data_IF_323275985873
#
_entry.id   IF_323275985873
#
_cell.length_a   1.000
_cell.length_b   1.000
_cell.length_c   1.000
_cell.angle_alpha   90.00
_cell.angle_beta   90.00
_cell.angle_gamma   90.00
#
_symmetry.space_group_name_H-M   'P 1'
#
loop_
_entity.id
_entity.type
_entity.pdbx_description
1 polymer ?
#
# COMPACT_ATOMS: atom_id res chain seq x y z
N UNK A 1 -8.70 22.43 -7.84
CA UNK A 1 -7.33 22.68 -6.93
C UNK A 1 -5.82 22.20 -8.02
N UNK A 2 -5.09 22.88 -7.87
CA UNK A 2 -3.67 22.23 -8.37
C UNK A 2 -3.08 21.21 -7.69
N UNK A 3 -2.67 20.13 -8.64
CA UNK A 3 -1.60 18.85 -7.77
C UNK A 3 -0.97 19.90 -6.69
N UNK A 4 -0.34 20.25 -7.23
CA UNK A 4 0.81 21.07 -5.91
C UNK A 4 0.16 21.42 -4.63
N UNK A 5 -0.98 22.06 -4.90
CA UNK A 5 -1.62 21.95 -3.33
C UNK A 5 -2.31 21.40 -2.99
N UNK A 6 -2.92 19.71 -3.40
CA UNK A 6 -3.50 19.12 -2.95
C UNK A 6 -2.82 17.83 -2.00
N UNK A 7 -1.49 17.82 -2.81
CA UNK A 7 -0.01 17.48 -2.56
C UNK A 7 0.48 18.41 -0.76
N UNK A 8 0.09 19.55 -1.18
CA UNK A 8 0.78 20.27 0.12
C UNK A 8 0.36 19.99 1.30
N UNK A 9 -1.34 20.03 1.07
CA UNK A 9 -2.49 19.60 2.26
C UNK A 9 -2.03 18.37 2.75
N UNK A 10 -2.04 17.61 1.80
CA UNK A 10 -1.99 15.94 2.49
C UNK A 10 -0.81 15.78 2.90
N UNK A 11 0.48 16.63 2.76
CA UNK A 11 1.75 16.65 3.27
C UNK A 11 1.89 16.74 4.70
N UNK A 12 0.94 18.09 4.68
CA UNK A 12 0.47 18.73 6.60
C UNK A 12 -0.59 17.70 7.16
N UNK A 13 -1.01 17.02 6.55
CA UNK A 13 -2.23 16.12 6.93
C UNK A 13 -2.25 15.12 7.49
N UNK A 14 -0.87 14.26 6.87
CA UNK A 14 0.03 13.46 7.36
C UNK A 14 0.97 13.67 7.90
N UNK A 15 2.03 14.89 8.56
CA UNK A 15 2.65 15.13 9.38
C UNK A 15 1.90 15.56 10.43
N UNK A 16 0.55 15.62 10.68
CA UNK A 16 0.59 16.64 12.06
C UNK A 16 -0.55 14.33 12.44
N UNK A 17 -1.07 13.76 11.53
CA UNK A 17 -1.38 12.85 12.25
C UNK A 17 -0.51 11.82 12.72
N UNK A 18 1.15 11.79 12.21
CA UNK A 18 2.18 10.97 12.31
C UNK A 18 2.55 11.00 14.21
N UNK A 19 2.46 12.47 14.47
CA UNK A 19 2.51 12.36 16.07
C UNK A 19 1.33 11.98 17.19
N UNK A 20 -0.15 11.93 16.14
CA UNK A 20 -1.20 10.81 16.85
C UNK A 20 -0.63 9.36 16.83
N UNK A 21 -0.62 8.99 16.00
CA UNK A 21 0.04 7.69 15.79
C UNK A 21 1.14 7.36 16.59
N UNK A 22 1.92 7.92 16.24
CA UNK A 22 2.94 7.58 17.38
C UNK A 22 2.91 7.42 18.72
N UNK A 23 1.85 8.24 19.56
CA UNK A 23 1.28 8.00 20.45
C UNK A 23 0.79 6.37 20.82
N UNK A 24 0.20 6.32 19.65
CA UNK A 24 -0.79 5.50 19.61
C UNK A 24 0.66 3.93 19.82
N UNK A 25 1.29 4.37 19.26
CA UNK A 25 2.53 2.99 18.75
C UNK A 25 2.70 2.83 20.64
N UNK A 26 3.16 4.23 20.99
CA UNK A 26 4.03 4.11 22.09
C UNK A 26 2.87 3.88 23.90
N UNK A 27 1.86 4.12 23.46
CA UNK A 27 1.00 3.19 24.44
C UNK A 27 1.19 2.06 23.97
N UNK A 28 1.08 1.43 22.93
CA UNK A 28 0.69 -0.16 22.80
C UNK A 28 1.89 -0.86 23.31
N UNK A 29 3.36 -0.03 22.97
CA UNK A 29 4.48 -1.18 23.87
C UNK A 29 4.86 -0.47 25.40
N UNK A 30 4.00 0.65 25.92
CA UNK A 30 4.22 0.50 26.89
C UNK A 30 3.54 -0.45 28.32
N UNK A 31 2.54 -1.23 27.10
CA UNK A 31 1.41 -1.62 28.24
C UNK A 31 2.30 -3.48 27.64
N UNK A 32 3.25 -3.40 26.51
CA UNK A 32 3.74 -4.76 26.05
C UNK A 32 2.89 -5.64 25.40
N UNK A 33 1.92 -4.61 24.88
CA UNK A 33 0.65 -5.49 23.82
C UNK A 33 1.27 -6.49 23.22
N UNK A 34 2.33 -6.34 22.68
CA UNK A 34 2.35 -7.76 21.22
C UNK A 34 3.89 -8.84 22.10
N UNK A 35 3.96 -8.61 23.09
CA UNK A 35 4.84 -8.78 24.00
C UNK A 35 4.87 -10.12 23.74
N UNK A 36 5.87 -11.33 23.30
CA UNK A 36 5.42 -12.98 23.60
C UNK A 36 5.02 -13.67 22.38
N UNK A 37 4.17 -12.77 21.47
CA UNK A 37 3.26 -13.14 20.82
C UNK A 37 4.32 -13.92 19.50
N UNK A 38 4.01 -15.13 19.39
CA UNK A 38 4.89 -15.95 18.55
C UNK A 38 4.78 -15.23 16.80
N UNK A 39 5.99 -16.13 16.40
CA UNK A 39 6.09 -15.83 14.49
C UNK A 39 4.95 -17.11 14.38
N UNK A 40 4.92 -18.28 14.87
CA UNK A 40 4.07 -18.73 14.87
C UNK A 40 2.18 -19.02 15.09
N UNK A 41 2.12 -17.97 15.74
CA UNK A 41 0.48 -17.61 15.67
C UNK A 41 0.47 -16.50 14.83
N UNK A 42 1.36 -15.82 14.03
CA UNK A 42 1.39 -14.79 12.75
C UNK A 42 0.77 -15.86 12.00
N UNK A 43 1.72 -16.96 12.08
CA UNK A 43 1.54 -17.78 10.39
C UNK A 43 0.33 -18.44 10.41
N UNK A 44 0.05 -18.67 11.58
CA UNK A 44 -1.43 -19.52 12.13
C UNK A 44 -2.51 -18.32 11.49
N UNK A 45 -2.46 -18.00 12.06
CA UNK A 45 -3.68 -16.43 11.68
C UNK A 45 -3.63 -15.96 10.06
N UNK A 46 -2.26 -15.85 9.54
CA UNK A 46 -2.29 -15.65 7.78
C UNK A 46 -2.78 -17.17 7.31
N UNK A 47 -3.20 -18.34 8.12
CA UNK A 47 -3.49 -19.41 7.55
C UNK A 47 -4.84 -19.83 7.62
N UNK A 48 -5.53 -19.31 8.40
CA UNK A 48 -6.79 -19.29 8.79
C UNK A 48 -7.80 -18.22 8.19
N UNK A 49 -7.43 -17.28 7.76
CA UNK A 49 -8.32 -16.56 6.90
C UNK A 49 -8.25 -17.33 5.21
N UNK A 50 -9.85 -17.39 4.77
CA UNK A 50 -9.82 -17.80 3.80
C UNK A 50 -9.62 -16.66 2.88
N UNK A 51 -9.64 -16.55 1.59
CA UNK A 51 -10.22 -15.01 0.54
C UNK A 51 -8.75 -14.07 1.02
N UNK A 52 -8.08 -13.75 1.91
CA UNK A 52 -7.64 -12.55 2.36
C UNK A 52 -6.56 -11.75 0.93
N UNK A 53 -6.15 -12.91 -0.11
CA UNK A 53 -5.57 -12.27 -1.24
C UNK A 53 -6.50 -12.12 -1.86
N UNK A 54 -6.64 -10.85 -2.28
CA UNK A 54 -7.61 -10.99 -3.38
C UNK A 54 -7.82 -11.21 -5.13
N UNK A 55 -8.15 -11.89 -5.66
CA UNK A 55 -8.75 -12.78 -6.49
C UNK A 55 -7.43 -11.13 -8.05
N UNK A 56 -6.94 -12.10 -9.02
CA UNK A 56 -5.55 -11.67 -9.85
C UNK A 56 -4.39 -10.66 -8.83
N UNK A 57 -4.25 -10.84 -7.73
CA UNK A 57 -3.17 -9.95 -6.84
C UNK A 57 -1.87 -11.07 -7.65
N UNK A 58 -2.22 -12.48 -7.74
CA UNK A 58 -0.66 -13.02 -7.63
C UNK A 58 -0.56 -12.90 -9.44
N UNK A 59 -1.14 -13.04 -10.28
CA UNK A 59 -1.16 -12.88 -12.00
C UNK A 59 -0.52 -11.42 -11.49
N UNK A 60 -0.24 -10.41 -11.31
CA UNK A 60 -0.40 -8.70 -11.44
C UNK A 60 1.34 -9.00 -10.75
N UNK A 61 1.45 -9.65 -9.48
CA UNK A 61 2.97 -9.48 -9.03
C UNK A 61 3.90 -10.33 -9.38
N UNK A 62 3.10 -11.63 -10.01
CA UNK A 62 4.18 -12.36 -10.83
C UNK A 62 4.37 -12.24 -12.39
N UNK A 63 3.65 -10.80 -12.94
CA UNK A 63 3.86 -10.55 -14.54
C UNK A 63 5.56 -9.76 -14.37
N UNK A 64 5.80 -10.47 -15.43
CA UNK A 64 7.71 -10.32 -15.84
C UNK A 64 7.47 -8.74 -16.36
N UNK A 65 6.31 -8.00 -16.44
CA UNK A 65 6.56 -6.81 -16.61
C UNK A 65 7.15 -5.73 -15.31
N UNK A 66 7.21 -6.97 -14.49
CA UNK A 66 7.61 -5.74 -12.90
C UNK A 66 8.65 -6.20 -12.78
N UNK A 67 9.92 -5.56 -12.49
CA UNK A 67 10.97 -6.06 -12.32
C UNK A 67 11.41 -6.52 -11.05
N UNK A 68 10.39 -5.86 -9.96
CA UNK A 68 10.68 -5.43 -8.79
C UNK A 68 9.20 -4.70 -7.93
N UNK A 69 8.85 -6.08 -7.13
CA UNK A 69 7.85 -5.60 -6.39
C UNK A 69 7.68 -5.16 -5.22
N UNK A 70 7.30 -4.00 -4.58
CA UNK A 70 7.92 -3.55 -2.86
C UNK A 70 6.41 -3.53 -2.37
N UNK A 71 6.31 -3.73 -0.96
CA UNK A 71 5.34 -3.30 -0.34
C UNK A 71 5.49 -1.98 0.79
N UNK A 72 4.59 -1.08 0.80
CA UNK A 72 4.87 -0.29 1.98
C UNK A 72 3.09 -0.22 2.43
N UNK A 73 3.52 -0.28 3.77
CA UNK A 73 2.31 -0.87 4.55
C UNK A 73 2.20 0.01 5.83
N UNK A 74 1.05 0.62 6.73
CA UNK A 74 0.66 1.12 7.91
C UNK A 74 1.04 -0.45 8.87
N UNK A 75 0.46 -1.63 8.03
CA UNK A 75 0.47 -2.87 9.25
C UNK A 75 1.98 -2.84 9.78
N UNK A 76 1.95 -3.87 10.99
CA UNK A 76 2.59 -3.62 12.26
C UNK A 76 3.33 -5.10 12.17
N UNK A 77 3.03 -6.12 11.11
CA UNK A 77 3.97 -7.32 10.97
C UNK A 77 4.15 -7.81 9.80
N UNK A 78 5.87 -7.39 9.58
CA UNK A 78 6.35 -7.84 8.57
C UNK A 78 5.68 -9.76 8.32
N UNK A 79 6.00 -10.22 9.01
CA UNK A 79 6.41 -11.72 8.70
C UNK A 79 4.36 -11.88 8.51
N UNK A 80 3.80 -11.12 8.51
CA UNK A 80 1.81 -11.59 8.09
C UNK A 80 2.01 -11.37 7.01
N UNK A 81 2.26 -10.35 6.47
CA UNK A 81 2.65 -9.54 4.90
C UNK A 81 3.51 -11.02 4.13
N UNK A 82 3.94 -11.10 4.49
CA UNK A 82 4.97 -12.45 3.93
C UNK A 82 4.50 -13.61 3.61
N UNK A 83 3.57 -14.08 4.64
CA UNK A 83 2.92 -15.21 4.97
C UNK A 83 2.03 -15.18 4.65
N UNK A 84 1.08 -14.25 4.05
CA UNK A 84 0.34 -14.14 3.35
C UNK A 84 0.36 -13.54 2.05
N UNK A 85 1.28 -13.12 1.50
CA UNK A 85 2.02 -13.04 0.10
C UNK A 85 2.49 -14.72 -0.57
N UNK A 86 2.79 -15.30 0.73
CA UNK A 86 3.34 -16.57 0.06
C UNK A 86 2.52 -17.47 -0.62
N UNK A 87 0.96 -17.31 0.17
CA UNK A 87 -0.02 -17.84 -0.27
C UNK A 87 -0.76 -17.33 -1.37
N UNK A 88 -0.12 -16.57 -1.88
CA UNK A 88 -0.36 -16.05 -3.98
C UNK A 88 0.20 -17.35 -4.77
N UNK A 89 0.38 -17.99 -4.42
CA UNK A 89 0.95 -18.77 -6.13
C UNK A 89 2.85 -18.72 -5.81
N UNK A 90 3.55 -18.75 -6.87
CA UNK A 90 4.70 -19.34 -6.99
C UNK A 90 5.53 -17.75 -6.70
N UNK A 91 5.16 -17.09 -6.54
CA UNK A 91 5.75 -15.51 -6.54
C UNK A 91 5.60 -15.44 -4.38
N UNK A 92 6.88 -15.01 -4.51
CA UNK A 92 7.12 -14.33 -3.44
C UNK A 92 7.65 -12.62 -3.36
N UNK A 93 7.62 -12.14 -2.68
CA UNK A 93 7.77 -10.94 -1.85
C UNK A 93 9.03 -11.34 -1.43
N UNK A 94 10.54 -10.64 -1.56
CA UNK A 94 11.81 -10.59 -0.84
C UNK A 94 10.86 -9.51 0.59
N UNK A 95 11.97 -10.29 1.95
CA UNK A 95 11.28 -9.62 2.91
C UNK A 95 11.77 -8.12 3.20
N UNK A 96 13.12 -7.78 2.28
CA UNK A 96 13.83 -6.57 2.01
C UNK A 96 13.01 -5.73 1.33
N UNK A 97 12.04 -6.03 0.58
CA UNK A 97 11.10 -5.85 -0.23
C UNK A 97 9.57 -4.74 0.65
N UNK A 98 9.70 -5.53 1.77
CA UNK A 98 8.19 -4.92 2.67
C UNK A 98 9.08 -4.47 3.72
N UNK A 99 8.19 -3.19 3.46
CA UNK A 99 8.55 -1.31 4.48
C UNK A 99 7.32 -1.61 5.29
N UNK A 100 7.02 -1.76 6.38
CA UNK A 100 5.94 -1.36 7.54
C UNK A 100 6.49 -1.16 9.02
N UNK A 101 5.23 -0.80 9.52
CA UNK A 101 5.83 0.01 11.04
C UNK A 101 6.22 -2.21 11.54
N UNK A 102 7.01 -1.74 11.07
CA UNK A 102 7.23 -3.73 11.65
C UNK A 102 7.50 -3.80 12.91
N UNK A 103 6.42 -4.65 14.00
CA UNK A 103 7.13 -5.44 15.00
C UNK A 103 8.70 -5.77 15.16
N UNK A 104 9.32 -5.20 16.00
CA UNK A 104 10.86 -5.84 16.13
C UNK A 104 10.51 -7.12 16.90
N UNK A 105 11.24 -8.37 16.64
CA UNK A 105 11.36 -9.59 17.21
C UNK A 105 12.47 -8.88 17.97
N UNK A 106 12.42 -10.34 18.88
CA UNK A 106 13.35 -10.75 20.35
C UNK A 106 14.97 -10.99 19.61
N UNK A 107 15.40 -11.42 20.62
CA UNK A 107 16.96 -12.13 20.08
C UNK A 107 17.17 -13.26 19.32
N UNK A 108 15.55 -13.83 19.59
CA UNK A 108 15.79 -15.49 19.37
C UNK A 108 15.08 -15.40 17.89
N UNK A 109 14.81 -14.77 17.66
CA UNK A 109 13.66 -14.16 15.99
C UNK A 109 12.46 -14.87 16.55
N UNK A 110 11.79 -15.77 17.50
CA UNK A 110 10.59 -16.34 17.35
C UNK A 110 9.94 -15.91 18.35
N UNK A 111 9.92 -14.53 18.71
CA UNK A 111 8.69 -13.53 19.57
C UNK A 111 9.00 -12.18 18.67
N UNK A 112 7.63 -11.74 19.10
CA UNK A 112 7.71 -10.63 19.36
C UNK A 112 8.41 -9.84 20.64
N UNK A 113 9.48 -8.89 20.52
CA UNK A 113 9.24 -8.35 21.62
C UNK A 113 8.47 -7.04 22.66
N UNK A 114 7.65 -6.44 21.67
CA UNK A 114 7.01 -5.46 21.92
C UNK A 114 7.22 -4.30 21.54
N UNK A 115 8.27 -4.11 21.02
CA UNK A 115 8.34 -2.59 20.37
C UNK A 115 8.90 -2.61 18.86
N UNK A 116 8.14 -1.36 18.16
CA UNK A 116 8.07 -1.29 16.68
C UNK A 116 9.26 -0.24 16.24
N UNK A 117 9.60 -0.70 15.22
CA UNK A 117 10.57 0.08 14.56
C UNK A 117 10.35 1.50 13.90
N UNK A 118 9.05 1.62 13.75
CA UNK A 118 8.46 3.03 13.10
C UNK A 118 8.97 3.60 11.99
N UNK A 119 8.87 2.79 11.18
CA UNK A 119 9.61 3.02 9.87
C UNK A 119 8.39 3.52 9.39
N UNK A 120 7.03 3.07 8.83
CA UNK A 120 6.30 2.93 8.38
C UNK A 120 5.05 3.67 8.87
N UNK A 121 5.07 4.87 10.00
CA UNK A 121 3.68 5.40 10.36
C UNK A 121 2.73 6.30 9.90
N UNK A 122 3.09 6.73 9.13
CA UNK A 122 2.15 7.29 8.23
C UNK A 122 2.10 7.21 6.80
N UNK A 123 0.88 7.80 6.02
CA UNK A 123 1.46 7.98 4.56
C UNK A 123 2.28 8.72 3.68
N UNK A 124 2.66 9.79 4.65
CA UNK A 124 4.22 10.34 4.52
C UNK A 124 5.52 9.53 4.74
N UNK A 125 5.38 8.63 5.71
CA UNK A 125 6.53 7.91 5.41
C UNK A 125 6.68 6.77 4.19
N UNK A 126 5.12 6.53 3.94
CA UNK A 126 5.18 6.26 2.65
C UNK A 126 5.98 6.73 1.48
N UNK A 127 5.77 8.31 1.62
CA UNK A 127 5.78 8.66 0.38
C UNK A 127 7.96 8.96 0.75
N UNK A 128 7.96 9.67 1.72
CA UNK A 128 9.32 9.26 1.72
C UNK A 128 10.40 8.24 1.56
N UNK A 129 9.91 6.30 1.20
CA UNK A 129 10.62 6.06 1.09
C UNK A 129 10.68 5.44 -0.46
N UNK A 130 9.30 5.80 -0.90
CA UNK A 130 9.34 6.03 -2.37
C UNK A 130 10.04 7.21 -3.21
N UNK A 131 10.30 7.96 -2.34
CA UNK A 131 10.93 9.46 -3.11
C UNK A 131 12.17 9.12 -2.73
N UNK A 132 12.94 8.36 -1.88
CA UNK A 132 14.39 8.39 -1.92
C UNK A 132 14.61 6.36 -3.02
N UNK A 133 13.92 5.70 -2.79
CA UNK A 133 14.15 4.24 -3.15
C UNK A 133 14.12 4.06 -4.43
N UNK A 134 12.89 4.58 -5.73
CA UNK A 134 12.35 4.76 -6.77
C UNK A 134 12.56 5.05 -7.50
N UNK A 135 12.20 6.59 -7.34
CA UNK A 135 12.04 7.92 -7.96
C UNK A 135 13.19 8.20 -8.58
N UNK A 136 13.60 9.21 -9.41
CA UNK A 136 14.77 9.87 -9.75
C UNK A 136 15.65 9.09 -10.37
N UNK A 137 15.30 7.51 -10.35
CA UNK A 137 15.83 6.83 -11.48
C UNK A 137 15.66 6.78 -12.98
N UNK A 138 17.18 6.91 -14.12
CA UNK A 138 16.46 6.96 -15.27
C UNK A 138 16.14 6.28 -15.80
N UNK A 139 14.76 5.53 -16.49
CA UNK A 139 14.08 4.76 -17.23
C UNK A 139 13.21 3.98 -16.51
N UNK A 140 13.41 4.17 -15.48
CA UNK A 140 12.61 2.87 -14.72
C UNK A 140 11.27 3.38 -13.97
N UNK A 141 10.24 2.91 -14.85
CA UNK A 141 8.87 3.43 -14.58
C UNK A 141 8.16 2.82 -13.31
N UNK A 142 8.04 3.68 -12.05
CA UNK A 142 7.11 3.63 -10.90
C UNK A 142 5.59 3.31 -11.07
N UNK A 143 4.80 1.95 -10.96
CA UNK A 143 3.47 2.00 -10.77
C UNK A 143 3.32 1.96 -9.37
N UNK A 144 2.57 3.11 -8.51
CA UNK A 144 1.95 2.57 -7.18
C UNK A 144 0.41 2.74 -6.87
N UNK A 145 0.61 1.41 -6.31
CA UNK A 145 -1.09 0.82 -6.47
C UNK A 145 -1.51 1.27 -4.56
N UNK A 146 -2.55 2.18 -4.41
CA UNK A 146 -3.21 2.40 -3.03
C UNK A 146 -4.26 2.45 -3.20
N UNK A 147 -5.31 2.60 -2.13
CA UNK A 147 -6.60 2.27 -1.95
C UNK A 147 -7.12 3.27 -0.83
N UNK A 148 -6.38 3.94 0.07
CA UNK A 148 -6.46 5.16 0.78
C UNK A 148 -6.06 6.72 1.28
N UNK A 149 -6.69 6.84 2.08
CA UNK A 149 -5.67 8.33 1.98
C UNK A 149 -4.34 8.53 2.53
N UNK A 150 -3.67 7.48 2.98
CA UNK A 150 -2.57 7.22 3.13
C UNK A 150 -1.48 6.96 2.20
N UNK A 151 -2.31 6.45 1.05
CA UNK A 151 -1.72 6.40 -0.11
C UNK A 151 -1.50 7.23 -1.31
N UNK A 152 -2.48 8.71 -1.02
CA UNK A 152 -2.62 9.37 -1.77
C UNK A 152 -1.27 10.49 -2.54
N UNK A 153 -0.14 10.76 -1.50
CA UNK A 153 0.52 11.43 -1.60
C UNK A 153 1.95 10.91 -2.47
N UNK A 154 1.77 9.19 -2.32
CA UNK A 154 2.73 8.59 -3.20
C UNK A 154 2.18 8.08 -4.91
N UNK A 155 0.49 8.27 -4.56
CA UNK A 155 -0.32 8.09 -6.16
C UNK A 155 0.13 9.43 -7.17
N UNK A 156 0.10 10.64 -6.25
CA UNK A 156 0.11 11.60 -7.02
C UNK A 156 1.68 11.76 -6.72
N UNK A 157 2.58 11.12 -7.00
CA UNK A 157 3.78 11.71 -7.28
C UNK A 157 4.33 11.80 -8.64
N UNK A 158 4.76 12.93 -9.01
CA UNK A 158 4.97 13.32 -10.22
C UNK A 158 5.61 12.05 -11.17
N UNK A 159 6.36 11.97 -10.60
CA UNK A 159 7.12 10.21 -11.51
C UNK A 159 6.27 9.21 -11.37
N UNK A 160 4.81 8.45 -10.88
CA UNK A 160 4.81 7.93 -10.78
C UNK A 160 3.26 7.66 -11.54
N UNK A 161 3.13 6.32 -11.70
CA UNK A 161 1.27 5.85 -12.53
C UNK A 161 1.04 5.66 -11.19
N UNK A 162 0.10 6.75 -10.52
CA UNK A 162 -0.78 6.72 -9.72
C UNK A 162 -1.68 5.83 -9.84
N UNK A 163 -2.19 4.75 -8.92
CA UNK A 163 -3.23 3.38 -9.30
C UNK A 163 -4.28 3.43 -8.14
N UNK A 164 -5.28 4.08 -8.09
CA UNK A 164 -6.58 3.82 -7.11
C UNK A 164 -7.17 2.95 -6.98
N UNK A 165 -7.11 1.94 -6.19
CA UNK A 165 -8.03 0.66 -6.34
C UNK A 165 -8.91 0.45 -5.41
N UNK A 166 -10.11 0.42 -5.91
CA UNK A 166 -11.22 0.02 -5.19
C UNK A 166 -11.47 -1.20 -4.10
N UNK A 167 -11.87 -1.29 -3.10
CA UNK A 167 -11.61 -2.05 -2.21
C UNK A 167 -13.30 -2.96 -1.44
N UNK A 168 -14.23 -2.60 -2.39
CA UNK A 168 -15.61 -3.30 -2.32
C UNK A 168 -16.63 -1.70 -1.20
N UNK A 169 -15.90 -0.61 -0.81
CA UNK A 169 -16.66 -0.05 -0.31
C UNK A 169 -16.84 1.60 -0.77
N UNK A 170 -17.72 1.75 -1.28
CA UNK A 170 -18.44 2.90 -2.03
C UNK A 170 -18.02 4.19 -1.62
N UNK A 171 -18.52 4.08 -0.53
CA UNK A 171 -18.15 5.21 0.21
C UNK A 171 -16.51 5.64 0.47
N UNK A 172 -15.87 5.23 0.39
CA UNK A 172 -14.51 5.24 0.49
C UNK A 172 -13.78 5.53 -0.78
N UNK A 173 -14.12 4.95 -1.87
CA UNK A 173 -13.86 5.34 -3.07
C UNK A 173 -14.29 6.52 -3.45
N UNK A 174 -15.70 7.02 -3.37
CA UNK A 174 -16.36 8.44 -3.30
C UNK A 174 -15.81 9.53 -2.50
N UNK A 175 -15.38 9.13 -1.36
CA UNK A 175 -14.42 10.00 -0.72
C UNK A 175 -13.50 10.72 -1.10
N UNK A 176 -12.27 9.33 -1.82
CA UNK A 176 -11.25 9.73 -2.54
C UNK A 176 -11.38 10.66 -3.63
N UNK A 177 -11.95 10.18 -4.75
CA UNK A 177 -12.80 10.98 -5.78
C UNK A 177 -12.62 12.15 -5.72
N UNK A 178 -14.21 12.46 -4.57
CA UNK A 178 -13.96 13.72 -3.82
C UNK A 178 -12.70 14.36 -3.47
N UNK A 179 -11.65 13.35 -2.89
CA UNK A 179 -10.37 14.77 -2.68
C UNK A 179 -9.57 15.00 -3.77
N UNK A 180 -10.11 13.93 -4.99
CA UNK A 180 -9.04 14.04 -6.12
C UNK A 180 -9.68 15.08 -7.03
N UNK A 181 -10.86 15.53 -6.98
CA UNK A 181 -11.72 16.75 -7.51
C UNK A 181 -12.27 16.15 -8.53
N UNK A 182 -13.03 14.86 -8.45
CA UNK A 182 -13.99 13.84 -9.55
C UNK A 182 -15.03 13.75 -8.57
N UNK A 183 -16.10 13.51 -9.79
CA UNK A 183 -17.33 13.64 -9.16
C UNK A 183 -17.50 12.28 -9.25
N UNK A 184 -18.14 11.54 -8.43
CA UNK A 184 -18.16 9.85 -7.91
C UNK A 184 -19.80 9.16 -8.62
N UNK A 185 -20.41 10.56 -9.23
CA UNK A 185 -21.85 10.15 -9.84
C UNK A 185 -21.86 10.31 -11.24
N UNK A 186 -20.73 10.59 -11.94
CA UNK A 186 -20.17 10.51 -13.00
C UNK A 186 -19.62 8.99 -13.20
N UNK A 187 -19.39 8.31 -12.29
CA UNK A 187 -19.02 7.23 -12.83
C UNK A 187 -19.99 5.68 -13.04
N UNK A 188 -19.94 5.05 -14.10
CA UNK A 188 -20.85 4.41 -14.41
C UNK A 188 -20.49 3.02 -13.31
N UNK A 189 -21.41 1.97 -13.30
CA UNK A 189 -21.55 1.00 -11.99
C UNK A 189 -20.49 -0.16 -12.67
N UNK A 190 -20.50 -0.44 -13.96
CA UNK A 190 -20.30 -1.52 -14.48
C UNK A 190 -18.69 -0.57 -15.82
N UNK A 191 -17.59 -0.61 -14.73
CA UNK A 191 -16.05 -0.39 -14.67
C UNK A 191 -15.28 -1.15 -15.03
N UNK A 192 -14.38 -1.17 -15.57
CA UNK A 192 -13.14 -1.86 -15.06
C UNK A 192 -11.79 -0.95 -14.39
N UNK A 193 -11.46 0.11 -15.56
CA UNK A 193 -10.44 0.97 -14.78
C UNK A 193 -10.89 2.69 -15.41
N UNK A 194 -10.98 3.74 -15.00
CA UNK A 194 -10.84 4.65 -15.39
C UNK A 194 -9.96 5.98 -15.53
N UNK A 195 -9.32 6.51 -16.12
CA UNK A 195 -8.47 8.14 -15.46
C UNK A 195 -9.03 9.51 -15.02
N UNK A 196 -9.18 9.55 -13.76
CA UNK A 196 -9.32 10.91 -13.22
C UNK A 196 -8.06 11.99 -13.76
N UNK A 197 -8.65 13.23 -12.67
CA UNK A 197 -7.58 13.90 -12.74
C UNK A 197 -6.22 13.69 -12.20
N UNK A 198 -5.21 14.86 -12.47
CA UNK A 198 -3.79 14.56 -12.08
C UNK A 198 -3.03 12.87 -12.64
N UNK A 199 -3.96 12.98 -13.58
CA UNK A 199 -2.97 11.20 -14.18
C UNK A 199 -3.40 9.72 -13.75
N UNK A 200 -4.22 9.93 -12.51
CA UNK A 200 -4.49 8.74 -11.93
C UNK A 200 -5.42 8.02 -12.74
N UNK A 201 -5.22 6.72 -12.50
CA UNK A 201 -6.17 5.67 -12.89
C UNK A 201 -6.84 4.98 -11.71
N UNK A 202 -8.36 4.78 -12.02
CA UNK A 202 -9.13 4.09 -10.80
C UNK A 202 -9.15 2.40 -11.16
N UNK A 203 -8.55 1.61 -10.09
CA UNK A 203 -8.58 0.28 -10.93
C UNK A 203 -10.07 -0.45 -9.98
N UNK A 204 -10.67 -1.31 -10.41
CA UNK A 204 -11.86 -2.08 -9.56
C UNK A 204 -11.91 -3.30 -8.37
N UNK A 205 -10.34 -3.73 -9.37
CA UNK A 205 -9.62 -5.05 -8.54
C UNK A 205 -8.53 -4.93 -9.58
N UNK A 206 -7.63 -6.19 -9.14
CA UNK A 206 -6.46 -7.02 -9.74
C UNK A 206 -6.20 -7.50 -11.41
N UNK A 207 -7.32 -7.93 -11.54
CA UNK A 207 -7.67 -7.95 -12.95
C UNK A 207 -8.07 -7.05 -13.47
N UNK A 208 -8.62 -6.38 -13.29
CA UNK A 208 -8.93 -5.12 -13.99
C UNK A 208 -7.88 -4.31 -14.11
N UNK A 209 -6.42 -4.02 -13.23
CA UNK A 209 -5.03 -3.46 -13.36
C UNK A 209 -4.37 -4.34 -14.30
N UNK A 210 -4.21 -5.69 -14.39
CA UNK A 210 -3.71 -6.64 -14.80
C UNK A 210 -4.20 -6.53 -16.72
N UNK A 211 -5.62 -5.78 -16.91
CA UNK A 211 -5.99 -5.23 -18.17
C UNK A 211 -5.27 -3.87 -18.30
N UNK A 212 -5.43 -3.09 -17.35
CA UNK A 212 -4.97 -1.73 -16.96
C UNK A 212 -3.58 -2.00 -18.31
N UNK A 213 -2.56 -2.35 -17.68
CA UNK A 213 -1.29 -2.71 -17.95
C UNK A 213 -0.43 -3.40 -19.00
N UNK A 214 -1.61 -4.61 -19.54
CA UNK A 214 -1.47 -5.06 -21.07
C UNK A 214 -2.35 -3.80 -22.15
N UNK A 215 -3.03 -3.34 -21.53
CA UNK A 215 -3.38 -2.16 -22.60
C UNK A 215 -2.09 -1.03 -22.96
N UNK A 216 -1.81 -0.77 -21.60
CA UNK A 216 -0.48 0.56 -21.64
C UNK A 216 0.83 -0.06 -22.07
N UNK A 217 1.04 -1.75 -22.06
CA UNK A 217 2.20 -2.00 -23.26
C UNK A 217 2.16 -2.43 -24.87
N UNK A 218 1.21 -2.33 -25.33
CA UNK A 218 0.74 -2.69 -26.42
C UNK A 218 0.84 -0.95 -27.40
N UNK A 219 0.69 -0.39 -26.65
CA UNK A 219 0.48 1.78 -27.04
C UNK A 219 2.04 2.14 -27.23
N UNK A 220 3.16 1.17 -27.12
CA UNK A 220 4.15 1.53 -27.11
C UNK A 220 4.96 0.48 -28.12
#
# INVERSE_FOLDING_TARGET
>A
MAIKDLMERERRFQQASRERELRCVEELEKHAFFRGVTIDDVKRLAHSEEDIVRTGFADVVGDSTFQSVHILSLNWSREYIRYVCSKSGNFQIPEANIHCDGLVCDSTGAQYSGYFDREVVTGLDKYHILDRQFVGRPKEKVWYVGDSENDLLCILHPEVIGILMYTGKKEKLNRLLCLLGADPEAIDEDWNYFKIRHGVWCVRDWLSFASLIKASTTSE
#
